data_IF_751291030097
#
_entry.id   IF_751291030097
#
_cell.length_a   1.000
_cell.length_b   1.000
_cell.length_c   1.000
_cell.angle_alpha   90.00
_cell.angle_beta   90.00
_cell.angle_gamma   90.00
#
_symmetry.space_group_name_H-M   'P 1'
#
loop_
_entity.id
_entity.type
_entity.pdbx_description
1 polymer ?
#
# COMPACT_ATOMS: atom_id res chain seq x y z
N UNK A 1 15.77 0.47 0.18
CA UNK A 1 14.12 1.17 0.09
C UNK A 1 14.03 2.62 0.99
N UNK A 2 13.30 3.76 -0.18
CA UNK A 2 13.03 4.96 0.60
C UNK A 2 11.97 4.87 0.85
N UNK A 3 10.85 5.44 1.57
CA UNK A 3 9.88 5.31 1.74
C UNK A 3 9.85 6.90 2.76
N UNK A 4 8.19 7.57 2.15
CA UNK A 4 7.89 8.87 2.77
C UNK A 4 6.87 8.93 2.98
N UNK A 5 5.92 9.20 3.99
CA UNK A 5 4.27 9.41 4.12
C UNK A 5 4.18 10.55 4.75
N UNK A 6 3.07 11.18 4.04
CA UNK A 6 2.40 12.36 4.72
C UNK A 6 1.07 12.56 4.24
N UNK A 7 0.71 12.61 6.05
CA UNK A 7 -0.88 12.29 5.55
C UNK A 7 -1.68 13.62 5.63
N UNK A 8 -1.18 14.66 5.44
CA UNK A 8 -1.25 16.58 5.42
C UNK A 8 -1.38 17.18 4.33
N UNK A 9 -0.62 15.66 3.04
CA UNK A 9 -0.66 16.34 2.03
C UNK A 9 -1.70 15.50 0.86
N UNK A 10 -2.11 16.35 0.43
CA UNK A 10 -2.97 15.62 -1.19
C UNK A 10 -2.34 14.95 -1.66
N UNK A 11 -2.88 13.75 -2.13
CA UNK A 11 -2.38 12.75 -3.12
C UNK A 11 -2.64 13.65 -4.32
N UNK A 12 -2.18 13.45 -5.16
CA UNK A 12 -1.57 14.29 -6.35
C UNK A 12 -1.27 13.19 -7.63
N UNK A 13 -2.27 12.31 -8.53
CA UNK A 13 -1.99 11.46 -9.47
C UNK A 13 -0.61 12.27 -9.90
N UNK A 14 0.24 11.17 -10.44
CA UNK A 14 1.99 11.77 -10.66
C UNK A 14 1.69 11.73 -12.49
N UNK A 15 2.35 12.64 -12.96
CA UNK A 15 2.24 12.76 -14.26
C UNK A 15 3.10 11.67 -15.00
N UNK A 16 2.85 10.80 -15.80
CA UNK A 16 3.41 9.65 -16.52
C UNK A 16 5.03 8.98 -16.03
N UNK A 17 5.02 8.12 -15.67
CA UNK A 17 5.90 6.81 -15.39
C UNK A 17 6.80 6.61 -16.37
N UNK A 18 6.81 7.41 -17.32
CA UNK A 18 7.71 6.99 -18.69
C UNK A 18 8.88 6.74 -18.48
N UNK A 19 9.45 7.39 -17.25
CA UNK A 19 11.40 8.22 -17.05
C UNK A 19 12.31 7.27 -16.13
N UNK A 20 11.49 6.07 -15.34
CA UNK A 20 11.46 6.18 -14.14
C UNK A 20 13.11 4.75 -14.51
N UNK A 21 12.89 3.69 -15.78
CA UNK A 21 13.91 2.84 -15.60
C UNK A 21 15.25 4.09 -15.89
N UNK A 22 15.18 4.86 -17.20
CA UNK A 22 16.34 5.96 -17.53
C UNK A 22 16.96 6.70 -16.36
N UNK A 23 16.52 6.36 -15.40
CA UNK A 23 17.03 7.58 -13.93
C UNK A 23 17.88 6.57 -13.67
N UNK A 24 18.11 5.29 -13.61
CA UNK A 24 18.56 4.42 -12.81
C UNK A 24 19.68 3.45 -13.24
N UNK A 25 20.81 4.14 -13.67
CA UNK A 25 22.05 2.96 -14.77
C UNK A 25 22.81 2.86 -13.91
N UNK A 26 22.61 2.66 -12.49
CA UNK A 26 23.22 2.05 -11.62
C UNK A 26 24.81 1.93 -11.64
N UNK A 27 25.32 2.84 -12.12
CA UNK A 27 26.73 4.04 -11.78
C UNK A 27 26.29 4.61 -10.51
N UNK A 28 27.93 4.76 -9.70
CA UNK A 28 27.91 5.34 -8.58
C UNK A 28 27.43 6.86 -8.78
N UNK A 29 26.66 7.72 -7.57
CA UNK A 29 25.89 8.81 -7.80
C UNK A 29 26.32 9.23 -6.45
N UNK A 30 27.06 10.53 -6.34
CA UNK A 30 27.14 11.18 -5.30
C UNK A 30 25.99 11.87 -4.79
N UNK A 31 25.66 11.98 -3.27
CA UNK A 31 24.34 12.34 -2.63
C UNK A 31 23.77 13.23 -3.73
N UNK A 32 24.04 14.10 -3.93
CA UNK A 32 23.06 15.60 -4.61
C UNK A 32 22.62 14.78 -5.92
N UNK A 33 23.18 13.91 -6.71
CA UNK A 33 22.71 12.88 -7.68
C UNK A 33 22.21 12.21 -7.74
N UNK A 34 22.03 11.16 -6.45
CA UNK A 34 20.89 10.29 -5.94
C UNK A 34 19.55 11.24 -5.28
N UNK A 35 19.87 12.29 -5.02
CA UNK A 35 18.58 12.78 -4.25
C UNK A 35 17.58 13.65 -5.72
N UNK A 36 18.63 14.34 -6.55
CA UNK A 36 18.19 14.63 -7.87
C UNK A 36 17.18 13.49 -9.08
N UNK A 37 17.63 12.24 -8.63
CA UNK A 37 17.34 10.96 -9.48
C UNK A 37 16.14 10.94 -9.06
N UNK A 38 16.11 10.66 -7.10
CA UNK A 38 14.82 10.41 -6.58
C UNK A 38 13.61 11.12 -6.61
N UNK A 39 13.92 12.27 -7.10
CA UNK A 39 12.65 13.42 -7.32
C UNK A 39 12.15 13.63 -8.58
N UNK A 40 13.13 12.93 -9.70
CA UNK A 40 13.13 12.53 -10.84
C UNK A 40 11.30 11.48 -11.17
N UNK A 41 12.04 10.74 -10.24
CA UNK A 41 11.23 8.84 -10.06
C UNK A 41 9.79 9.45 -9.96
N UNK A 42 8.75 8.34 -10.39
CA UNK A 42 6.98 8.43 -10.16
C UNK A 42 7.33 8.12 -8.48
N UNK A 43 6.25 8.71 -7.62
CA UNK A 43 5.83 8.64 -6.50
C UNK A 43 5.92 6.80 -6.09
N UNK A 44 5.62 6.35 -6.84
CA UNK A 44 5.68 4.89 -6.62
C UNK A 44 6.61 3.74 -7.61
N UNK A 45 8.10 3.32 -7.11
CA UNK A 45 8.79 2.86 -8.32
C UNK A 45 9.58 1.79 -7.56
N UNK A 46 9.16 0.74 -7.23
CA UNK A 46 9.78 -0.29 -6.86
C UNK A 46 10.30 -1.48 -7.75
N UNK A 47 10.29 -1.25 -8.65
CA UNK A 47 10.52 -2.13 -9.50
C UNK A 47 9.64 -3.28 -9.91
N UNK A 48 8.36 -3.27 -9.33
CA UNK A 48 7.57 -4.81 -9.33
C UNK A 48 6.65 -3.86 -9.85
N UNK A 49 6.04 -3.99 -11.06
CA UNK A 49 4.85 -3.26 -11.28
C UNK A 49 3.44 -3.48 -10.74
N UNK A 50 3.32 -4.53 -10.81
CA UNK A 50 2.10 -5.16 -9.85
C UNK A 50 1.97 -4.37 -8.90
N UNK A 51 3.41 -4.33 -7.75
CA UNK A 51 3.20 -3.65 -6.42
C UNK A 51 3.24 -1.85 -6.55
N UNK A 52 3.97 -1.33 -7.61
CA UNK A 52 3.58 0.16 -8.26
C UNK A 52 1.86 0.33 -8.13
N UNK A 53 1.18 -0.08 -8.87
CA UNK A 53 0.10 -0.41 -9.09
C UNK A 53 -1.12 -0.36 -8.20
N UNK A 54 -0.83 -1.15 -6.87
CA UNK A 54 -1.36 -1.34 -5.61
C UNK A 54 -1.28 -0.42 -5.07
N UNK A 55 0.10 0.02 -4.55
CA UNK A 55 0.62 1.30 -3.71
C UNK A 55 0.11 2.41 -4.45
N UNK A 56 0.09 2.28 -5.48
CA UNK A 56 -0.75 3.80 -6.17
C UNK A 56 -2.28 3.84 -5.45
N UNK A 57 -2.94 2.97 -5.77
CA UNK A 57 -4.45 2.87 -5.97
C UNK A 57 -4.50 2.77 -4.06
N UNK A 58 -4.00 2.21 -3.36
CA UNK A 58 -3.68 2.56 -1.62
C UNK A 58 -3.74 4.11 -1.19
N UNK A 59 -2.37 4.64 -1.76
CA UNK A 59 -1.91 6.15 -2.06
C UNK A 59 -3.55 7.28 -2.41
N UNK A 60 -4.33 6.85 -3.47
CA UNK A 60 -4.96 7.68 -4.12
C UNK A 60 -6.28 7.46 -3.59
N UNK A 61 -6.75 6.29 -2.83
CA UNK A 61 -7.63 6.58 -2.06
C UNK A 61 -7.77 6.51 -0.71
N UNK A 62 -6.57 6.92 -0.06
CA UNK A 62 -6.22 7.10 1.35
C UNK A 62 -6.20 8.74 1.35
N UNK A 63 -6.21 9.64 -0.17
CA UNK A 63 -5.69 11.13 -0.31
C UNK A 63 -4.18 11.53 0.49
N UNK A 64 -3.34 10.47 0.77
CA UNK A 64 -2.27 10.57 1.97
C UNK A 64 -1.50 10.97 0.54
N UNK A 65 -0.58 11.52 1.02
CA UNK A 65 0.81 11.39 -0.10
C UNK A 65 1.80 9.99 0.41
N UNK A 66 2.23 9.09 -0.95
CA UNK A 66 3.08 8.17 -0.65
C UNK A 66 4.07 8.41 -1.50
N UNK A 67 4.95 8.00 -0.97
CA UNK A 67 6.28 7.71 -1.47
C UNK A 67 7.40 6.97 -1.43
N UNK A 68 7.77 5.99 -2.71
CA UNK A 68 8.20 4.62 -2.27
C UNK A 68 9.04 4.73 -3.48
N UNK A 69 10.76 4.38 -3.16
CA UNK A 69 11.44 3.72 -3.35
C UNK A 69 12.32 2.50 -3.45
N UNK A 70 12.53 1.79 -4.26
CA UNK A 70 13.07 0.39 -4.20
C UNK A 70 13.94 0.06 -4.61
N UNK A 71 15.11 -0.89 -4.44
CA UNK A 71 15.82 -1.15 -5.63
C UNK A 71 16.50 -2.62 -5.09
N UNK A 72 15.46 -3.56 -5.41
CA UNK A 72 15.75 -4.81 -5.08
C UNK A 72 16.44 -5.60 -5.70
N UNK A 73 16.47 -7.51 -5.09
CA UNK A 73 17.33 -8.36 -6.32
C UNK A 73 16.41 -9.01 -6.85
N UNK A 74 15.69 -8.29 -8.16
CA UNK A 74 14.65 -8.40 -8.83
C UNK A 74 14.99 -9.71 -9.35
N UNK A 75 16.18 -9.92 -10.04
CA UNK A 75 17.20 -11.25 -10.33
C UNK A 75 16.55 -12.48 -9.76
N UNK A 76 16.28 -12.64 -8.51
CA UNK A 76 15.98 -13.46 -7.60
C UNK A 76 14.46 -13.62 -7.98
N UNK A 77 12.95 -12.73 -7.45
CA UNK A 77 11.94 -12.85 -7.11
C UNK A 77 10.92 -11.61 -6.95
N UNK A 78 9.87 -11.53 -6.91
CA UNK A 78 9.42 -9.96 -6.65
C UNK A 78 9.53 -10.22 -4.55
N UNK A 79 9.58 -11.61 -3.99
CA UNK A 79 8.94 -11.61 -2.68
C UNK A 79 9.95 -10.42 -1.50
N UNK A 80 11.55 -10.43 -1.36
CA UNK A 80 11.99 -9.59 -0.52
C UNK A 80 11.60 -7.97 -1.24
N UNK A 81 11.39 -7.48 -2.25
CA UNK A 81 11.00 -6.52 -2.41
C UNK A 81 9.60 -5.71 -2.46
N UNK A 82 9.06 -6.92 -2.14
CA UNK A 82 7.42 -6.77 -2.33
C UNK A 82 6.99 -6.84 -0.73
N UNK A 83 7.72 -7.67 0.30
CA UNK A 83 7.47 -7.73 1.87
C UNK A 83 8.54 -6.35 2.41
N UNK A 84 9.58 -6.29 1.85
CA UNK A 84 10.03 -5.38 2.87
C UNK A 84 9.87 -3.62 2.46
N UNK A 85 8.88 -3.45 1.34
CA UNK A 85 8.43 -2.09 0.76
C UNK A 85 6.84 -2.43 1.82
N UNK A 86 6.51 -3.62 1.85
CA UNK A 86 5.13 -3.30 2.43
C UNK A 86 5.56 -3.12 4.12
N UNK A 87 6.68 -3.59 4.42
CA UNK A 87 6.93 -3.42 5.87
C UNK A 87 7.28 -1.97 6.10
N UNK A 88 8.05 -1.35 5.35
CA UNK A 88 9.18 -0.21 5.75
C UNK A 88 7.61 0.55 5.30
N UNK A 89 6.71 0.73 4.84
CA UNK A 89 5.42 1.40 4.70
C UNK A 89 4.75 1.49 5.61
N UNK A 90 4.40 0.42 6.28
CA UNK A 90 3.51 0.10 7.52
C UNK A 90 4.26 0.52 8.70
N UNK A 91 5.54 0.80 8.64
CA UNK A 91 5.96 0.92 9.88
C UNK A 91 6.32 2.75 9.42
N UNK A 92 5.92 3.28 8.64
CA UNK A 92 5.98 5.22 7.99
C UNK A 92 4.78 5.21 8.65
N UNK A 93 3.70 4.55 7.97
CA UNK A 93 2.15 4.92 8.50
C UNK A 93 1.93 4.56 9.81
N UNK A 94 3.07 3.87 10.37
CA UNK A 94 2.03 3.83 12.18
C UNK A 94 3.22 5.17 13.06
N UNK A 95 4.48 5.45 12.58
CA UNK A 95 4.89 6.47 12.94
C UNK A 95 4.17 8.00 12.66
N UNK A 96 3.75 8.32 11.32
CA UNK A 96 2.86 9.12 11.23
C UNK A 96 1.63 9.35 11.50
N UNK A 97 1.16 8.53 12.13
CA UNK A 97 -0.18 8.48 12.61
C UNK A 97 0.11 8.65 13.84
N UNK A 98 1.33 8.56 14.52
CA UNK A 98 1.67 8.66 16.09
C UNK A 98 0.55 8.54 17.81
N UNK A 99 0.58 8.74 18.26
CA UNK A 99 -0.32 8.49 19.74
C UNK A 99 -1.86 8.48 19.44
N UNK A 100 -2.40 8.37 18.10
CA UNK A 100 -3.47 8.61 17.10
C UNK A 100 -4.68 9.63 18.19
N UNK A 101 -3.93 10.24 18.34
CA UNK A 101 -4.95 11.90 19.63
C UNK A 101 -6.07 12.11 18.79
N UNK A 102 -7.24 12.82 18.85
CA UNK A 102 -8.27 13.29 18.13
C UNK A 102 -8.41 12.70 16.85
N UNK A 103 -7.94 11.35 16.50
CA UNK A 103 -8.12 10.69 14.89
C UNK A 103 -9.78 10.19 15.58
N UNK A 104 -10.24 9.71 14.24
CA UNK A 104 -11.59 8.86 14.54
C UNK A 104 -11.42 7.63 14.73
N UNK A 105 -9.34 6.84 14.44
CA UNK A 105 -9.90 5.81 14.93
C UNK A 105 -9.74 4.97 13.71
N UNK A 106 -11.31 4.40 13.90
CA UNK A 106 -12.16 3.46 13.11
C UNK A 106 -13.01 3.85 12.10
N UNK A 107 -12.58 3.34 10.59
CA UNK A 107 -13.45 3.12 10.10
C UNK A 107 -13.64 1.98 8.69
N UNK A 108 -14.51 2.63 7.98
CA UNK A 108 -14.73 1.30 6.86
C UNK A 108 -15.03 1.87 5.56
N UNK A 109 -14.27 1.41 4.22
CA UNK A 109 -14.62 1.79 3.09
C UNK A 109 -14.81 0.56 2.30
N UNK A 110 -15.61 0.82 0.78
CA UNK A 110 -15.95 -0.48 -0.02
C UNK A 110 -15.44 0.38 -1.31
N UNK A 111 -14.49 -0.42 -2.08
CA UNK A 111 -14.25 -0.13 -3.38
C UNK A 111 -14.48 -1.21 -4.33
N UNK A 112 -14.63 -0.47 -5.38
CA UNK A 112 -14.74 -1.62 -6.87
C UNK A 112 -14.09 -1.56 -8.00
N UNK A 113 -13.64 -1.84 -8.43
CA UNK A 113 -12.43 -2.32 -9.59
C UNK A 113 -13.19 -3.53 -10.70
N UNK A 114 -13.81 -2.92 -11.71
CA UNK A 114 -14.40 -3.62 -12.67
C UNK A 114 -15.53 -4.56 -12.05
N UNK A 115 -16.14 -6.00 -11.89
CA UNK A 115 -16.96 -6.78 -11.51
C UNK A 115 -16.47 -6.67 -9.74
N UNK A 116 -15.39 -6.89 -9.11
CA UNK A 116 -14.80 -7.22 -7.98
C UNK A 116 -15.12 -6.14 -6.90
N UNK A 117 -15.59 -6.16 -5.62
CA UNK A 117 -16.19 -5.32 -5.37
C UNK A 117 -15.65 -5.49 -3.63
N UNK A 118 -14.53 -5.37 -2.52
CA UNK A 118 -13.77 -5.37 -1.28
C UNK A 118 -14.25 -4.47 -0.71
N UNK A 119 -14.81 -5.11 0.42
CA UNK A 119 -14.76 -4.05 2.07
C UNK A 119 -14.00 -4.16 2.70
N UNK A 120 -13.40 -2.86 3.31
CA UNK A 120 -12.08 -3.11 4.49
C UNK A 120 -13.09 -2.27 5.48
N UNK A 121 -12.51 -3.04 6.98
CA UNK A 121 -12.87 -2.46 8.01
C UNK A 121 -11.77 -1.82 8.91
N UNK A 122 -10.89 -1.12 9.38
CA UNK A 122 -10.01 -0.76 9.95
C UNK A 122 -10.20 -0.22 11.04
N UNK A 123 -9.09 -0.37 12.51
CA UNK A 123 -9.06 0.16 13.39
C UNK A 123 -7.39 0.37 13.92
N UNK A 124 -7.07 1.23 13.76
CA UNK A 124 -6.03 1.93 14.58
C UNK A 124 -5.21 1.27 15.99
N UNK A 125 -5.88 0.03 16.48
CA UNK A 125 -5.76 -0.52 17.20
C UNK A 125 -4.37 -0.63 18.31
N UNK A 126 -3.15 -0.30 17.63
CA UNK A 126 -2.13 -0.89 17.62
C UNK A 126 -1.96 -2.49 18.63
N UNK A 127 -2.99 -3.11 17.62
CA UNK A 127 -3.10 -4.90 17.58
C UNK A 127 -2.85 -5.43 16.30
N UNK A 128 -1.77 -5.13 16.24
CA UNK A 128 -2.11 -5.78 14.46
C UNK A 128 -2.49 -6.88 14.31
N UNK A 129 -3.47 -7.00 13.24
CA UNK A 129 -4.40 -8.28 12.88
C UNK A 129 -5.15 -8.34 11.53
N UNK A 130 -4.70 -9.27 10.93
CA UNK A 130 -5.59 -9.11 9.68
C UNK A 130 -6.05 -10.95 9.38
N UNK A 131 -7.94 -10.18 9.02
CA UNK A 131 -8.78 -11.44 8.51
C UNK A 131 -9.03 -10.83 7.09
N UNK A 132 -9.10 -11.59 5.83
CA UNK A 132 -9.06 -11.58 4.66
C UNK A 132 -10.14 -12.87 4.31
N UNK A 133 -11.29 -12.54 3.69
CA UNK A 133 -11.67 -14.32 2.82
C UNK A 133 -11.49 -13.86 1.24
N UNK A 134 -10.45 -12.86 0.50
CA UNK A 134 -10.19 -12.79 -0.54
C UNK A 134 -9.44 -14.07 -1.12
N UNK A 135 -9.92 -14.36 -2.19
CA UNK A 135 -9.45 -15.67 -2.86
C UNK A 135 -9.02 -14.93 -4.30
N UNK A 136 -7.19 -15.10 -4.29
CA UNK A 136 -6.31 -14.95 -5.58
C UNK A 136 -6.11 -16.07 -6.21
N UNK A 137 -6.97 -16.48 -7.14
CA UNK A 137 -7.20 -17.68 -7.83
C UNK A 137 -5.71 -17.86 -8.89
N UNK A 138 -5.56 -16.78 -9.30
CA UNK A 138 -4.32 -16.62 -10.66
C UNK A 138 -3.07 -16.57 -9.85
N UNK A 139 -1.94 -16.81 -10.65
CA UNK A 139 -0.71 -17.30 -9.99
C UNK A 139 -0.12 -15.86 -10.13
N UNK A 140 -0.53 -14.60 -11.21
CA UNK A 140 0.44 -13.19 -11.30
C UNK A 140 -0.91 -12.40 -11.42
N UNK A 141 -1.03 -11.29 -10.69
CA UNK A 141 -1.54 -9.81 -10.92
C UNK A 141 -1.24 -9.48 -12.35
N UNK A 142 -1.98 -10.34 -13.31
CA UNK A 142 -1.75 -9.36 -14.74
C UNK A 142 -1.92 -10.81 -15.64
N UNK A 143 -2.55 -10.49 -17.08
CA UNK A 143 -2.94 -11.18 -18.05
C UNK A 143 -1.91 -12.27 -18.65
N UNK A 144 -0.85 -12.29 -18.50
CA UNK A 144 0.27 -13.19 -18.52
C UNK A 144 1.00 -13.75 -18.05
N UNK A 145 2.22 -14.76 -17.48
CA UNK A 145 3.63 -15.16 -17.17
C UNK A 145 4.47 -13.90 -17.31
N UNK A 146 5.01 -13.83 -16.30
CA UNK A 146 6.64 -12.90 -17.01
C UNK A 146 7.65 -13.72 -18.08
N UNK A 147 7.93 -12.90 -19.21
CA UNK A 147 8.74 -13.76 -19.62
C UNK A 147 10.45 -13.86 -19.31
N UNK A 148 11.36 -14.65 -19.90
CA UNK A 148 12.49 -14.65 -19.37
C UNK A 148 13.34 -13.47 -18.87
N UNK A 149 13.43 -13.52 -17.62
CA UNK A 149 14.84 -12.64 -17.01
C UNK A 149 13.31 -11.31 -16.51
N UNK A 150 12.08 -11.39 -16.61
CA UNK A 150 10.79 -10.34 -16.10
C UNK A 150 10.40 -10.94 -14.69
N UNK A 151 10.64 -12.09 -14.58
CA UNK A 151 10.39 -12.78 -13.25
C UNK A 151 10.21 -11.77 -12.09
N UNK A 152 11.01 -11.24 -11.57
CA UNK A 152 11.01 -10.67 -10.29
C UNK A 152 10.46 -8.81 -10.79
N UNK A 153 9.72 -8.92 -11.55
CA UNK A 153 8.94 -7.99 -12.18
C UNK A 153 7.56 -7.64 -11.97
N UNK A 154 7.24 -9.25 -12.39
CA UNK A 154 5.98 -9.30 -12.01
C UNK A 154 5.48 -9.75 -10.87
N UNK A 155 4.15 -9.05 -9.73
CA UNK A 155 3.83 -9.60 -8.79
C UNK A 155 3.20 -10.72 -8.41
N UNK A 156 3.33 -12.03 -8.09
CA UNK A 156 2.69 -12.98 -7.78
C UNK A 156 1.26 -12.12 -7.22
N UNK A 157 0.25 -13.26 -7.01
CA UNK A 157 -1.40 -13.23 -6.47
C UNK A 157 -0.78 -13.41 -4.40
N UNK A 158 0.21 -14.43 -4.45
CA UNK A 158 0.99 -14.91 -3.01
C UNK A 158 1.72 -13.66 -2.60
N UNK A 159 1.96 -12.84 -3.05
CA UNK A 159 3.06 -11.80 -2.65
C UNK A 159 2.19 -10.28 -2.57
N UNK A 160 0.86 -10.46 -3.28
CA UNK A 160 -0.17 -9.26 -3.41
C UNK A 160 -0.60 -9.24 -1.80
N UNK A 161 -0.76 -10.55 -1.56
CA UNK A 161 -1.99 -10.93 -0.45
C UNK A 161 -0.60 -10.51 0.64
N UNK A 162 0.88 -10.89 0.96
CA UNK A 162 1.66 -10.91 1.95
C UNK A 162 1.89 -9.39 1.81
N UNK A 163 2.34 -8.39 0.89
CA UNK A 163 2.34 -7.51 0.76
C UNK A 163 1.00 -6.48 1.88
N UNK A 164 0.07 -6.78 1.39
CA UNK A 164 -1.26 -6.39 2.42
C UNK A 164 -1.21 -6.90 3.66
N UNK A 165 -0.62 -7.96 3.91
CA UNK A 165 -0.89 -8.53 5.16
C UNK A 165 0.37 -7.62 5.86
N UNK A 166 1.30 -7.49 4.94
CA UNK A 166 2.84 -7.09 6.01
C UNK A 166 2.45 -5.42 6.49
N UNK A 167 2.04 -4.67 5.25
CA UNK A 167 1.35 -3.51 5.21
C UNK A 167 0.49 -3.16 6.27
N UNK A 168 0.02 -3.74 6.95
CA UNK A 168 -0.76 -3.87 8.14
C UNK A 168 -0.45 -4.16 9.12
N UNK A 169 0.05 -5.08 9.54
CA UNK A 169 0.57 -5.60 10.17
C UNK A 169 1.51 -4.16 11.10
N UNK A 170 2.73 -3.80 10.12
CA UNK A 170 3.22 -2.97 10.61
C UNK A 170 3.06 -1.54 10.84
N UNK A 171 2.05 -1.19 10.17
CA UNK A 171 0.80 -0.23 10.53
C UNK A 171 0.33 -0.37 11.85
N UNK A 172 0.58 -1.71 12.66
CA UNK A 172 -0.38 -1.78 13.86
C UNK A 172 -1.53 -1.04 13.77
N UNK A 173 -2.21 -1.86 12.75
CA UNK A 173 -3.94 -1.74 12.59
C UNK A 173 -4.50 -3.06 12.48
N UNK A 174 -5.56 -3.16 13.16
CA UNK A 174 -7.13 -4.08 12.90
C UNK A 174 -7.15 -4.07 11.47
N UNK A 175 -7.35 -4.87 10.35
CA UNK A 175 -8.00 -4.99 9.06
C UNK A 175 -8.75 -5.84 9.28
N UNK A 176 -9.66 -5.49 8.59
CA UNK A 176 -10.97 -6.42 7.52
C UNK A 176 -10.97 -6.56 6.33
N UNK A 177 -10.90 -7.34 5.72
CA UNK A 177 -10.98 -7.73 4.39
C UNK A 177 -12.23 -8.36 4.04
N UNK A 178 -13.35 -8.03 3.62
CA UNK A 178 -14.18 -9.08 2.83
C UNK A 178 -15.08 -8.29 1.23
N UNK A 179 -14.85 -9.58 0.53
CA UNK A 179 -15.24 -9.71 -0.69
C UNK A 179 -16.61 -9.75 -0.86
N UNK A 180 -17.16 -8.34 -1.45
CA UNK A 180 -18.51 -8.40 -1.75
C UNK A 180 -19.11 -8.84 -2.78
N UNK A 181 -18.26 -8.91 -3.90
CA UNK A 181 -18.94 -9.13 -5.07
C UNK A 181 -17.76 -9.62 -6.44
N UNK A 182 -17.46 -10.97 -6.74
CA UNK A 182 -16.10 -11.01 -7.50
C UNK A 182 -17.03 -12.26 -8.63
N UNK A 183 -16.69 -12.05 -9.90
CA UNK A 183 -17.46 -12.41 -11.04
C UNK A 183 -16.37 -13.79 -11.38
N UNK A 184 -15.30 -14.04 -11.02
CA UNK A 184 -14.40 -15.13 -11.18
C UNK A 184 -13.64 -15.40 -12.41
N UNK A 185 -14.29 -13.95 -13.15
CA UNK A 185 -13.49 -14.38 -14.95
C UNK A 185 -11.72 -14.33 -15.08
N UNK A 186 -11.29 -14.44 -15.47
CA UNK A 186 -10.03 -14.48 -15.82
C UNK A 186 -9.74 -12.91 -14.96
N UNK A 187 -8.83 -12.22 -14.90
CA UNK A 187 -7.99 -11.31 -14.63
C UNK A 187 -8.83 -10.57 -13.55
N UNK A 188 -9.56 -11.60 -12.79
CA UNK A 188 -10.44 -11.21 -11.77
C UNK A 188 -9.37 -10.85 -10.27
N UNK A 189 -8.57 -11.80 -10.21
CA UNK A 189 -7.45 -11.28 -9.40
C UNK A 189 -6.75 -10.17 -9.42
N UNK A 190 -6.03 -9.41 -10.25
CA UNK A 190 -5.77 -8.45 -10.20
C UNK A 190 -6.43 -7.12 -9.95
N UNK A 191 -8.21 -7.19 -10.21
CA UNK A 191 -9.28 -6.33 -9.55
C UNK A 191 -9.78 -6.36 -8.26
N UNK A 192 -9.80 -7.45 -8.19
CA UNK A 192 -9.85 -7.66 -6.55
C UNK A 192 -8.89 -7.27 -5.62
N UNK A 193 -7.18 -7.31 -6.22
CA UNK A 193 -6.33 -6.88 -5.28
C UNK A 193 -6.06 -5.30 -5.58
N UNK A 194 -6.11 -4.66 -6.78
CA UNK A 194 -6.65 -3.15 -6.60
C UNK A 194 -7.84 -2.49 -5.68
N UNK A 195 -8.98 -3.58 -5.67
CA UNK A 195 -9.94 -2.79 -4.66
C UNK A 195 -9.49 -3.26 -3.51
N UNK A 196 -8.94 -4.00 -2.60
CA UNK A 196 -8.40 -4.42 -1.74
C UNK A 196 -7.27 -3.38 -1.13
N UNK A 197 -6.38 -2.93 -2.04
CA UNK A 197 -5.25 -1.87 -1.64
C UNK A 197 -5.82 -0.57 -1.47
N UNK A 198 -6.89 -0.41 -2.67
CA UNK A 198 -7.74 0.71 -2.76
C UNK A 198 -8.89 1.00 -1.50
N UNK A 199 -9.49 -0.18 -1.12
CA UNK A 199 -10.36 -0.30 -0.14
C UNK A 199 -9.48 0.13 1.79
N UNK A 200 -8.85 -0.23 1.61
CA UNK A 200 -8.37 -0.31 2.61
C UNK A 200 -7.41 1.17 2.80
N UNK A 201 -6.96 1.73 1.49
CA UNK A 201 -6.88 2.99 1.70
C UNK A 201 -7.75 4.42 1.88
N UNK A 202 -8.63 3.79 1.88
CA UNK A 202 -9.97 4.62 2.12
C UNK A 202 -10.33 4.59 3.43
N UNK A 203 -10.07 3.27 3.57
CA UNK A 203 -10.76 3.34 4.97
C UNK A 203 -9.63 3.95 5.88
N UNK A 204 -8.26 4.20 6.08
CA UNK A 204 -6.69 4.42 6.35
C UNK A 204 -7.73 6.17 6.43
N UNK A 205 -7.93 6.54 5.11
CA UNK A 205 -7.17 7.96 4.61
C UNK A 205 -9.13 8.32 5.86
N UNK A 206 -10.44 7.94 6.09
CA UNK A 206 -11.18 8.11 6.88
C UNK A 206 -10.48 8.29 8.16
N UNK A 207 -10.04 7.00 8.52
CA UNK A 207 -9.60 6.62 10.05
C UNK A 207 -8.29 7.89 10.67
N UNK A 208 -8.07 8.62 9.58
CA UNK A 208 -6.81 9.24 10.12
C UNK A 208 -7.30 11.20 10.36
N UNK A 209 -8.79 11.30 10.13
CA UNK A 209 -9.40 12.06 10.08
C UNK A 209 -9.20 12.56 11.44
N UNK A 210 -9.11 14.02 11.98
CA UNK A 210 -9.59 14.44 13.34
C UNK A 210 -10.98 14.80 13.38
N UNK A 211 -11.40 13.91 14.38
CA UNK A 211 -12.97 14.35 14.88
C UNK A 211 -12.56 15.47 15.81
N UNK A 212 -13.57 15.92 15.82
CA UNK A 212 -13.71 17.68 16.23
C UNK A 212 -13.76 17.30 17.72
N UNK A 213 -15.09 16.30 17.74
CA UNK A 213 -15.67 16.04 18.98
C UNK A 213 -15.06 15.22 20.30
N UNK A 214 -13.94 14.57 20.19
CA UNK A 214 -13.00 14.41 20.61
C UNK A 214 -12.08 15.51 21.44
N UNK A 215 -11.73 16.22 20.81
CA UNK A 215 -11.12 17.55 21.27
C UNK A 215 -9.70 17.12 21.63
N UNK A 216 -8.62 16.44 20.96
CA UNK A 216 -7.56 16.07 20.74
C UNK A 216 -7.67 14.99 21.78
N UNK A 217 -8.70 14.20 22.83
CA UNK A 217 -8.53 12.65 23.08
C UNK A 217 -8.58 11.67 22.62
N UNK A 218 -7.99 10.51 23.10
CA UNK A 218 -7.46 9.38 22.22
C UNK A 218 -8.91 8.72 22.43
N UNK A 219 -9.14 8.11 21.09
CA UNK A 219 -10.86 6.87 20.88
C UNK A 219 -10.31 5.46 21.53
N UNK A 220 -10.60 5.83 23.18
CA UNK A 220 -9.82 4.77 23.73
C UNK A 220 -10.85 4.86 24.75
N UNK A 221 -11.24 3.79 25.82
CA UNK A 221 -11.74 4.01 27.53
C UNK A 221 -11.16 3.39 27.84
N UNK A 222 -9.66 3.25 27.86
CA UNK A 222 -8.18 3.36 28.63
C UNK A 222 -7.25 4.59 28.61
N UNK A 223 -8.19 5.66 27.93
CA UNK A 223 -7.35 7.12 27.48
C UNK A 223 -5.55 7.23 26.72
N UNK A 224 -5.53 5.69 26.08
CA UNK A 224 -4.11 5.42 25.80
C UNK A 224 -4.54 4.14 24.45
N UNK A 225 -3.91 4.37 23.34
CA UNK A 225 -3.76 3.10 22.79
C UNK A 225 -2.17 2.08 22.49
N UNK A 226 -1.25 3.10 23.37
CA UNK A 226 -0.37 2.17 23.82
C UNK A 226 -0.30 0.70 24.27
N UNK A 227 0.04 -0.38 23.76
CA UNK A 227 0.29 -1.58 24.16
C UNK A 227 0.82 -1.82 25.63
#
# INVERSE_FOLDING_TARGET
IDVEVDLDAAYAAADDAAGAEAAWDGAAKTPAQLEATIRALPRVATGVDGLDRLLDAFAAAAAVKVKVHCRGDRHIDDHHSAEDVAISLGQCLHEAVGDKAGLRRMAFATRRVGACEVRAVLDLSNRPHVTSDLRFDEEFLGDAAPGPGEVGRALTSEMAAHALESLALEARCTLHLACVADDGLPGHTANLALAAFGAFGAALGEAVEVDPRRRGGVASSKGTLSA
#
